data_IF_584649524153
#
_entry.id   IF_584649524153
#
_cell.length_a   1.000
_cell.length_b   1.000
_cell.length_c   1.000
_cell.angle_alpha   90.00
_cell.angle_beta   90.00
_cell.angle_gamma   90.00
#
_symmetry.space_group_name_H-M   'P 1'
#
loop_
_entity.id
_entity.type
_entity.pdbx_description
1 polymer ?
#
# COMPACT_ATOMS: atom_id res chain seq x y z
N UNK A 1 40.95 7.56 5.95
CA UNK A 1 40.31 6.69 6.80
C UNK A 1 39.26 7.30 7.63
N UNK A 2 39.24 8.64 8.07
CA UNK A 2 38.15 9.08 8.73
C UNK A 2 37.43 9.83 8.72
N UNK A 3 37.23 10.00 7.26
CA UNK A 3 36.19 10.78 6.68
C UNK A 3 35.52 9.21 6.22
N UNK A 4 35.70 7.91 5.52
CA UNK A 4 35.38 7.14 4.94
C UNK A 4 33.69 6.87 6.44
N UNK A 5 34.92 6.66 7.82
CA UNK A 5 33.94 6.49 8.74
C UNK A 5 32.68 7.04 8.81
N UNK A 6 32.77 8.22 8.76
CA UNK A 6 31.82 9.03 9.02
C UNK A 6 30.56 9.04 7.83
N UNK A 7 30.93 8.72 6.89
CA UNK A 7 29.74 8.92 6.03
C UNK A 7 29.23 7.24 6.05
N UNK A 8 29.97 5.88 6.51
CA UNK A 8 29.32 4.85 7.02
C UNK A 8 28.27 5.09 8.21
N UNK A 9 28.29 6.10 9.18
CA UNK A 9 27.88 5.82 10.31
C UNK A 9 26.44 7.05 10.12
N UNK A 10 26.47 8.03 8.99
CA UNK A 10 25.22 9.14 8.15
C UNK A 10 23.97 7.88 7.92
N UNK A 11 25.20 7.21 6.86
CA UNK A 11 24.37 5.76 6.28
C UNK A 11 23.42 4.94 7.14
N UNK A 12 24.11 4.48 8.04
CA UNK A 12 23.11 3.90 9.05
C UNK A 12 22.43 4.45 9.83
N UNK A 13 22.88 5.76 10.16
CA UNK A 13 21.90 6.16 10.90
C UNK A 13 20.28 6.75 10.05
N UNK A 14 20.39 6.48 8.67
CA UNK A 14 19.32 7.11 7.79
C UNK A 14 18.75 5.91 7.45
N UNK A 15 19.47 4.81 7.85
CA UNK A 15 19.05 3.42 7.39
C UNK A 15 17.26 2.98 7.45
N UNK A 16 17.07 3.17 8.75
CA UNK A 16 15.78 3.19 9.86
C UNK A 16 14.23 3.93 9.14
N UNK A 17 14.99 5.15 8.91
CA UNK A 17 14.04 5.92 8.36
C UNK A 17 13.23 5.67 6.33
N UNK A 18 14.65 4.76 6.31
CA UNK A 18 13.87 3.98 4.88
C UNK A 18 13.39 2.88 4.90
N UNK A 19 12.77 2.09 6.19
CA UNK A 19 11.95 1.18 6.44
C UNK A 19 10.66 1.55 6.96
N UNK A 20 10.39 2.52 7.06
CA UNK A 20 8.73 3.02 7.63
C UNK A 20 7.90 2.90 7.38
N UNK A 21 7.61 1.97 5.93
CA UNK A 21 6.47 1.83 5.05
C UNK A 21 5.38 1.23 6.16
N UNK A 22 4.43 2.18 6.59
CA UNK A 22 3.34 0.84 7.14
C UNK A 22 2.61 0.32 6.85
N UNK A 23 2.04 -0.75 7.46
CA UNK A 23 1.44 -1.69 7.25
C UNK A 23 -0.34 -1.28 6.76
N UNK A 24 -0.80 -1.56 5.68
CA UNK A 24 -2.08 -0.59 5.29
C UNK A 24 -2.93 -2.37 4.94
N UNK A 25 -4.02 -2.14 5.23
CA UNK A 25 -5.09 -3.05 5.04
C UNK A 25 -5.96 -2.17 4.01
N UNK A 26 -6.12 -2.83 2.84
CA UNK A 26 -6.92 -2.09 1.67
C UNK A 26 -8.50 -3.61 2.02
N UNK A 27 -9.44 -2.77 2.47
CA UNK A 27 -10.97 -3.63 2.45
C UNK A 27 -11.90 -3.43 1.16
N UNK A 28 -11.92 -4.16 -0.18
CA UNK A 28 -12.32 -4.09 -1.56
C UNK A 28 -13.56 -4.52 -1.30
N UNK A 29 -14.96 -4.10 -0.93
CA UNK A 29 -16.21 -4.52 -0.56
C UNK A 29 -16.55 -5.08 -1.92
N UNK A 30 -16.48 -4.75 -3.02
CA UNK A 30 -17.23 -4.96 -4.74
C UNK A 30 -15.86 -5.55 -5.06
N UNK A 31 -15.48 -6.28 -5.54
CA UNK A 31 -14.63 -6.55 -6.48
C UNK A 31 -14.63 -6.87 -7.88
N UNK A 32 -15.84 -7.08 -7.76
CA UNK A 32 -16.27 -7.26 -9.15
C UNK A 32 -17.48 -5.98 -9.86
N UNK A 33 -16.76 -4.91 -9.16
CA UNK A 33 -17.10 -2.95 -9.63
C UNK A 33 -16.05 -3.17 -10.27
N UNK A 34 -15.75 -3.64 -11.69
CA UNK A 34 -14.72 -3.44 -12.59
C UNK A 34 -15.00 -2.40 -13.34
N UNK A 35 -13.81 -1.80 -14.09
CA UNK A 35 -14.23 -0.63 -15.04
C UNK A 35 -12.76 -0.75 -16.11
N UNK A 36 -12.73 -0.26 -17.11
CA UNK A 36 -11.71 -0.58 -18.16
C UNK A 36 -10.44 1.09 -18.02
N UNK A 37 -9.51 0.25 -17.87
CA UNK A 37 -8.38 1.35 -17.85
C UNK A 37 -7.91 1.26 -19.13
N UNK A 38 -7.56 2.27 -19.61
CA UNK A 38 -6.80 2.88 -21.07
C UNK A 38 -4.61 2.40 -20.62
N UNK A 39 -4.49 2.84 -19.60
CA UNK A 39 -3.28 2.50 -18.96
C UNK A 39 -2.79 1.31 -18.80
N UNK A 40 -3.94 0.98 -17.86
CA UNK A 40 -3.61 -0.66 -17.70
C UNK A 40 -3.60 -1.76 -19.04
N UNK A 41 -4.89 -0.95 -19.94
CA UNK A 41 -5.30 -1.62 -21.16
C UNK A 41 -6.05 -2.92 -20.62
N UNK A 42 -7.09 -2.74 -19.79
CA UNK A 42 -7.85 -4.27 -18.89
C UNK A 42 -8.19 -3.38 -17.85
N UNK A 43 -9.52 -4.25 -17.69
CA UNK A 43 -10.24 -3.73 -16.65
C UNK A 43 -9.84 -4.11 -15.20
N UNK A 44 -10.04 -2.75 -14.11
CA UNK A 44 -9.50 -2.66 -12.86
C UNK A 44 -10.58 -2.98 -12.37
N UNK A 45 -10.23 -3.02 -10.32
CA UNK A 45 -11.04 -2.84 -9.94
C UNK A 45 -10.69 -1.51 -9.33
N UNK A 46 -11.77 -1.21 -7.93
CA UNK A 46 -11.46 -0.16 -7.11
C UNK A 46 -10.16 -0.17 -5.81
N UNK A 47 -9.67 -1.27 -5.84
CA UNK A 47 -8.47 -1.36 -5.05
C UNK A 47 -7.20 -0.75 -5.93
N UNK A 48 -7.18 -1.21 -6.98
CA UNK A 48 -5.70 -1.37 -8.38
C UNK A 48 -5.18 0.14 -7.55
N UNK A 49 -5.21 0.98 -7.90
CA UNK A 49 -4.89 2.30 -7.99
C UNK A 49 -4.11 3.04 -6.38
N UNK A 50 -5.38 2.47 -5.69
CA UNK A 50 -4.67 2.74 -4.33
C UNK A 50 -3.50 1.62 -3.56
N UNK A 51 -3.79 0.69 -4.38
CA UNK A 51 -2.83 -0.67 -3.87
C UNK A 51 -1.63 0.03 -4.65
N UNK A 52 -1.16 0.28 -6.01
CA UNK A 52 -0.01 0.80 -6.71
C UNK A 52 0.38 2.05 -6.03
N UNK A 53 -0.55 2.93 -5.75
CA UNK A 53 0.31 4.41 -5.07
C UNK A 53 1.02 3.94 -3.66
N UNK A 54 0.43 2.96 -2.50
CA UNK A 54 0.74 2.83 -1.25
C UNK A 54 1.95 2.09 -1.26
N UNK A 55 2.15 0.98 -2.42
CA UNK A 55 2.96 0.23 -2.42
C UNK A 55 3.98 1.50 -3.08
N UNK A 56 3.88 1.98 -4.39
CA UNK A 56 5.09 3.04 -5.09
C UNK A 56 6.11 3.79 -3.85
N UNK A 57 4.66 4.30 -2.55
CA UNK A 57 4.99 4.96 -1.67
C UNK A 57 6.08 3.90 -0.63
N UNK A 58 6.87 2.91 -0.55
CA UNK A 58 7.13 1.90 0.29
C UNK A 58 6.10 1.29 1.44
N UNK A 59 4.99 1.80 1.33
CA UNK A 59 4.33 0.87 2.46
C UNK A 59 3.79 -0.65 1.90
N UNK A 60 3.74 -1.89 3.05
CA UNK A 60 3.12 -2.92 2.92
C UNK A 60 1.45 -2.71 2.82
N UNK A 61 1.22 -3.45 1.55
CA UNK A 61 -0.35 -3.27 1.52
C UNK A 61 -0.93 -4.73 1.15
N UNK A 62 -1.99 -5.22 2.05
CA UNK A 62 -2.27 -6.49 1.78
C UNK A 62 -4.23 -6.38 1.24
N UNK A 63 -4.74 -6.34 0.32
CA UNK A 63 -6.10 -6.50 -0.22
C UNK A 63 -6.88 -7.32 -0.21
N UNK A 64 -8.09 -7.05 0.73
CA UNK A 64 -8.89 -8.16 0.84
C UNK A 64 -10.61 -8.07 0.60
N UNK A 65 -11.14 -9.17 -0.13
CA UNK A 65 -12.30 -8.91 -0.53
C UNK A 65 -13.22 -9.15 0.94
N UNK A 66 -13.11 -9.81 1.71
CA UNK A 66 -13.93 -9.82 2.92
C UNK A 66 -13.13 -8.80 4.01
N UNK A 67 -13.79 -8.32 4.48
CA UNK A 67 -13.19 -7.43 5.59
C UNK A 67 -12.60 -8.35 7.03
N UNK A 68 -11.04 -8.22 7.67
CA UNK A 68 -10.49 -9.08 8.27
C UNK A 68 -11.23 -8.65 9.99
N UNK A 69 -11.02 -9.92 10.34
CA UNK A 69 -11.65 -9.61 11.73
C UNK A 69 -11.29 -9.21 12.90
N UNK A 70 -9.96 -9.22 12.74
CA UNK A 70 -8.15 -8.98 13.30
C UNK A 70 -7.83 -7.33 12.34
N UNK A 71 -7.83 -6.34 13.00
CA UNK A 71 -7.09 -4.96 12.17
C UNK A 71 -6.18 -4.59 12.89
N UNK A 72 -5.73 -5.48 14.38
CA UNK A 72 -4.58 -4.52 14.98
C UNK A 72 -3.00 -4.58 14.64
N UNK A 73 -3.12 -5.02 13.63
CA UNK A 73 -1.79 -5.57 12.86
C UNK A 73 -1.82 -4.03 11.71
N UNK A 74 -2.78 -3.10 11.43
CA UNK A 74 -2.50 -2.56 10.41
C UNK A 74 -2.55 -0.99 11.11
N UNK A 75 -2.12 -0.21 10.46
CA UNK A 75 -1.57 0.96 10.93
C UNK A 75 -2.87 2.32 10.23
N UNK A 76 -3.15 1.78 9.03
CA UNK A 76 -4.70 2.58 8.34
C UNK A 76 -4.89 1.04 7.40
N UNK A 77 -6.08 1.79 7.69
CA UNK A 77 -7.32 0.52 7.12
C UNK A 77 -8.09 1.56 5.59
N UNK A 78 -8.06 1.13 4.48
CA UNK A 78 -9.48 1.96 3.58
C UNK A 78 -10.13 1.12 3.36
N UNK A 79 -11.54 1.50 3.16
CA UNK A 79 -12.85 1.19 2.98
C UNK A 79 -13.39 1.50 1.94
N UNK A 80 -13.41 0.15 0.49
CA UNK A 80 -13.57 0.79 -0.68
C UNK A 80 -15.13 0.09 -1.03
N UNK A 81 -16.28 0.98 -1.17
CA UNK A 81 -17.42 -0.32 -1.09
C UNK A 81 -18.06 0.51 -2.62
N UNK A 82 -17.00 0.38 -3.66
CA UNK A 82 -17.60 0.29 -4.84
C UNK A 82 -18.26 1.31 -5.56
N UNK A 83 -18.37 1.40 -6.43
CA UNK A 83 -18.95 2.86 -7.21
C UNK A 83 -20.52 2.82 -7.47
N UNK A 84 -21.14 1.51 -8.19
CA UNK A 84 -22.22 1.17 -8.55
C UNK A 84 -22.65 0.45 -8.26
N UNK A 85 -22.23 -0.54 -7.59
CA UNK A 85 -22.04 -1.92 -6.23
C UNK A 85 -22.28 -1.61 -5.16
N UNK A 86 -22.62 -1.40 -4.46
CA UNK A 86 -23.24 -1.08 -2.80
C UNK A 86 -23.80 -1.48 -2.17
#
# INVERSE_FOLDING_TARGET
MRGILKMFLILAFLLPLLTYGARICVWNYDPLDRFYDPEVGDSIDCAYWIENLLRAQGHTVEVFTSLPTDLSQYDIVFCLMGWWRC
#
